data_IF_717241940445
#
_entry.id   IF_717241940445
#
_cell.length_a   1.000
_cell.length_b   1.000
_cell.length_c   1.000
_cell.angle_alpha   90.00
_cell.angle_beta   90.00
_cell.angle_gamma   90.00
#
_symmetry.space_group_name_H-M   'P 1'
#
loop_
_entity.id
_entity.type
_entity.pdbx_description
1 polymer ?
#
# COMPACT_ATOMS: atom_id res chain seq x y z
N UNK A 1 -11.26 -36.23 20.60
CA UNK A 1 -9.74 -36.64 21.07
C UNK A 1 -8.90 -38.04 19.65
N UNK A 2 -7.50 -37.14 19.28
CA UNK A 2 -7.21 -37.90 17.76
C UNK A 2 -6.40 -39.14 18.37
N UNK A 3 -6.38 -40.18 18.32
CA UNK A 3 -5.80 -41.87 18.16
C UNK A 3 -4.06 -41.23 17.12
N UNK A 4 -3.56 -41.59 17.71
CA UNK A 4 -1.86 -41.51 16.98
C UNK A 4 -1.96 -42.72 15.72
N UNK A 5 -2.57 -43.61 15.54
CA UNK A 5 -2.86 -44.72 14.56
C UNK A 5 -3.56 -43.97 13.12
N UNK A 6 -4.39 -43.44 13.23
CA UNK A 6 -5.17 -42.53 12.52
C UNK A 6 -4.59 -41.44 12.13
N UNK A 7 -4.01 -40.87 12.16
CA UNK A 7 -2.83 -39.98 11.81
C UNK A 7 -1.71 -40.38 10.63
N UNK A 8 -1.23 -41.71 11.47
CA UNK A 8 0.02 -42.31 10.09
C UNK A 8 -0.66 -42.78 9.27
N UNK A 9 -1.63 -43.47 9.50
CA UNK A 9 -2.78 -43.77 8.32
C UNK A 9 -2.73 -43.21 7.27
N UNK A 10 -3.35 -42.61 7.41
CA UNK A 10 -3.98 -40.94 6.77
C UNK A 10 -3.13 -40.22 6.06
N UNK A 11 -1.76 -40.07 7.05
CA UNK A 11 -0.43 -39.75 5.80
C UNK A 11 0.16 -40.71 5.27
N UNK A 12 0.36 -41.72 5.06
CA UNK A 12 1.06 -42.57 4.84
C UNK A 12 -0.08 -42.97 3.61
N UNK A 13 -1.75 -42.79 3.15
CA UNK A 13 -2.29 -43.09 2.74
C UNK A 13 -1.77 -41.43 1.06
N UNK A 14 -1.69 -40.42 1.73
CA UNK A 14 -1.64 -38.98 1.17
C UNK A 14 -0.10 -39.29 0.42
N UNK A 15 1.06 -39.62 1.12
CA UNK A 15 2.59 -39.79 0.79
C UNK A 15 2.22 -40.83 -0.31
N UNK A 16 1.67 -42.26 -0.88
CA UNK A 16 2.20 -43.33 -1.97
C UNK A 16 2.43 -42.45 -3.01
N UNK A 17 1.30 -41.32 -3.87
CA UNK A 17 1.33 -40.51 -4.66
C UNK A 17 2.55 -40.26 -5.08
N UNK A 18 3.20 -39.16 -4.22
CA UNK A 18 3.67 -38.10 -4.38
C UNK A 18 5.16 -38.64 -3.36
N UNK A 19 5.66 -39.48 -3.33
CA UNK A 19 6.69 -39.86 -2.16
C UNK A 19 8.14 -38.79 -2.61
N UNK A 20 8.63 -38.85 -3.76
CA UNK A 20 9.52 -38.43 -4.52
C UNK A 20 9.89 -37.08 -4.35
N UNK A 21 8.85 -36.25 -4.41
CA UNK A 21 8.43 -34.68 -3.92
C UNK A 21 8.70 -34.64 -2.73
N UNK A 22 7.93 -35.08 -2.10
CA UNK A 22 7.92 -34.87 -0.91
C UNK A 22 9.34 -35.36 0.20
N UNK A 23 10.47 -36.59 -0.53
CA UNK A 23 11.43 -36.71 -0.54
C UNK A 23 12.56 -35.24 -1.30
N UNK A 24 12.39 -35.02 -2.14
CA UNK A 24 13.13 -33.65 -2.34
C UNK A 24 12.82 -32.49 -1.55
N UNK A 25 11.60 -32.43 -0.92
CA UNK A 25 11.44 -30.94 -0.34
C UNK A 25 12.29 -31.14 1.07
N UNK A 26 12.10 -32.57 1.22
CA UNK A 26 13.13 -32.71 3.01
C UNK A 26 14.32 -32.92 2.57
N UNK A 27 14.96 -32.78 1.60
CA UNK A 27 16.26 -32.88 1.54
C UNK A 27 16.95 -31.53 1.35
N UNK A 28 16.14 -30.52 0.65
CA UNK A 28 16.12 -29.08 0.05
C UNK A 28 16.30 -28.65 1.91
N UNK A 29 15.27 -29.19 2.84
CA UNK A 29 14.93 -28.21 4.22
C UNK A 29 16.28 -28.92 4.95
N UNK A 30 16.75 -30.23 4.37
CA UNK A 30 17.87 -30.44 5.54
C UNK A 30 19.38 -29.16 5.04
N UNK A 31 19.35 -29.46 3.86
CA UNK A 31 20.72 -28.62 3.36
C UNK A 31 20.58 -27.16 3.73
N UNK A 32 19.02 -26.77 3.40
CA UNK A 32 19.00 -25.06 3.71
C UNK A 32 19.18 -24.68 5.65
N UNK A 33 19.22 -26.21 6.39
CA UNK A 33 19.31 -25.93 7.89
C UNK A 33 18.32 -25.88 8.52
N UNK A 34 16.95 -25.84 7.63
CA UNK A 34 15.27 -25.60 8.07
C UNK A 34 14.72 -26.40 8.95
N UNK A 35 15.59 -27.76 9.61
CA UNK A 35 14.90 -28.58 10.38
C UNK A 35 14.94 -28.38 11.60
N UNK A 36 13.86 -28.50 12.32
CA UNK A 36 13.94 -28.27 14.00
C UNK A 36 14.77 -28.96 14.74
N UNK A 37 14.75 -30.56 14.25
CA UNK A 37 15.76 -31.42 15.10
C UNK A 37 16.97 -31.58 14.45
N UNK A 38 17.58 -30.89 15.62
CA UNK A 38 19.32 -31.20 15.30
C UNK A 38 19.83 -32.47 15.22
N UNK A 39 19.91 -33.21 14.08
CA UNK A 39 21.23 -34.00 14.19
C UNK A 39 22.66 -33.70 14.14
N UNK A 40 23.09 -33.85 15.38
CA UNK A 40 23.95 -33.25 16.15
C UNK A 40 25.57 -34.44 15.09
N UNK A 41 26.21 -34.42 14.12
CA UNK A 41 26.71 -34.89 13.49
C UNK A 41 28.11 -33.95 13.52
N UNK A 42 29.29 -33.50 14.88
CA UNK A 42 30.41 -33.26 15.17
C UNK A 42 30.93 -35.05 14.74
N UNK A 43 32.57 -34.35 14.28
CA UNK A 43 33.49 -33.68 14.01
C UNK A 43 34.44 -34.62 12.82
N UNK A 44 34.78 -33.78 12.07
CA UNK A 44 36.64 -34.04 12.06
C UNK A 44 37.03 -32.96 11.14
N UNK A 45 38.13 -32.21 11.11
CA UNK A 45 38.60 -31.27 10.37
C UNK A 45 39.31 -31.55 9.25
N UNK A 46 39.62 -30.45 8.55
CA UNK A 46 40.58 -29.51 8.17
C UNK A 46 40.36 -28.05 8.12
N UNK A 47 41.75 -28.01 8.44
CA UNK A 47 42.32 -26.24 8.25
C UNK A 47 42.66 -25.89 7.30
N UNK A 48 42.58 -24.67 7.43
CA UNK A 48 43.41 -24.04 6.11
C UNK A 48 43.21 -23.70 5.02
N UNK A 49 42.41 -22.71 4.46
CA UNK A 49 42.84 -22.07 3.31
C UNK A 49 42.46 -20.51 3.75
N UNK A 50 43.35 -19.89 3.84
CA UNK A 50 43.31 -18.41 3.65
C UNK A 50 43.40 -18.08 2.53
N UNK A 51 41.89 -17.34 1.97
CA UNK A 51 41.80 -16.11 0.89
C UNK A 51 41.54 -15.02 1.37
N UNK A 52 42.63 -14.08 1.35
CA UNK A 52 42.78 -13.09 2.28
C UNK A 52 41.68 -12.10 1.00
N UNK A 53 40.77 -11.62 1.33
CA UNK A 53 39.82 -10.45 0.67
C UNK A 53 38.10 -10.62 1.26
N UNK A 54 37.58 -10.03 1.32
CA UNK A 54 36.32 -9.11 1.54
C UNK A 54 35.27 -9.40 2.41
N UNK A 55 35.54 -9.47 3.87
CA UNK A 55 34.76 -8.87 4.76
C UNK A 55 34.21 -8.05 4.92
N UNK A 56 34.45 -7.34 3.75
CA UNK A 56 33.13 -6.19 3.23
C UNK A 56 32.68 -6.32 2.57
N UNK A 57 32.49 -6.74 1.60
CA UNK A 57 31.21 -7.72 0.42
C UNK A 57 30.13 -7.87 0.98
N UNK A 58 29.96 -8.78 1.91
CA UNK A 58 29.00 -9.35 2.42
C UNK A 58 27.69 -8.06 3.24
N UNK A 59 28.44 -7.23 4.26
CA UNK A 59 27.90 -6.19 4.68
C UNK A 59 27.94 -5.21 3.63
N UNK A 60 28.14 -5.17 2.50
CA UNK A 60 28.04 -4.06 1.72
C UNK A 60 26.90 -4.39 0.49
N UNK A 61 26.64 -5.71 0.09
CA UNK A 61 25.44 -6.13 -0.59
C UNK A 61 24.08 -6.41 0.18
N UNK A 62 24.13 -6.35 1.63
CA UNK A 62 23.03 -6.47 2.63
C UNK A 62 22.41 -5.08 2.65
N UNK A 63 23.42 -4.26 2.65
CA UNK A 63 23.30 -2.75 2.46
C UNK A 63 22.63 -2.27 0.98
N UNK A 64 23.64 -2.76 0.40
CA UNK A 64 22.30 -2.54 -1.01
C UNK A 64 21.17 -2.49 -1.54
N UNK A 65 20.87 -4.12 -0.70
CA UNK A 65 19.45 -4.68 -1.24
C UNK A 65 18.44 -3.58 0.01
N UNK A 66 18.92 -3.65 1.25
CA UNK A 66 17.92 -2.98 2.10
C UNK A 66 17.70 -0.84 1.55
N UNK A 67 19.00 -0.69 1.11
CA UNK A 67 18.94 0.65 0.40
C UNK A 67 18.03 0.66 -0.84
N UNK A 68 18.39 -0.41 -1.67
CA UNK A 68 17.63 -0.54 -2.83
C UNK A 68 16.02 -0.76 -2.77
N UNK A 69 15.51 -0.98 -1.71
CA UNK A 69 14.03 -1.57 -1.15
C UNK A 69 13.64 0.00 -0.59
N UNK A 70 14.52 0.33 0.16
CA UNK A 70 13.84 1.89 0.70
C UNK A 70 13.92 2.95 -0.43
N UNK A 71 14.66 3.12 -1.53
CA UNK A 71 15.02 3.66 -2.10
C UNK A 71 13.57 3.24 -3.79
N UNK A 72 13.40 2.35 -3.78
CA UNK A 72 11.84 1.60 -4.36
C UNK A 72 10.60 1.92 -3.43
N UNK A 73 10.85 1.81 -2.41
CA UNK A 73 9.89 2.16 -1.39
C UNK A 73 9.22 4.15 -1.54
N UNK A 74 10.12 4.96 -1.66
CA UNK A 74 10.34 6.49 -1.77
C UNK A 74 9.64 6.50 -3.16
N UNK A 75 10.05 6.03 -4.28
CA UNK A 75 9.82 6.44 -5.77
C UNK A 75 8.43 6.05 -5.80
N UNK A 76 7.84 4.57 -4.47
CA UNK A 76 6.62 4.22 -5.23
C UNK A 76 5.96 5.23 -3.85
N UNK A 77 5.95 5.90 -3.31
CA UNK A 77 5.20 7.43 -2.40
C UNK A 77 5.16 8.58 -3.15
N UNK A 78 6.08 8.89 -4.13
CA UNK A 78 6.84 9.79 -4.72
C UNK A 78 6.26 10.04 -5.81
N UNK A 79 5.96 9.29 -6.88
CA UNK A 79 4.89 8.56 -8.33
C UNK A 79 3.74 8.21 -7.68
N UNK A 80 3.19 7.58 -6.73
CA UNK A 80 2.28 7.56 -6.01
C UNK A 80 1.24 9.14 -5.95
N UNK A 81 1.54 9.49 -4.82
CA UNK A 81 0.93 11.11 -4.76
C UNK A 81 0.66 12.04 -5.92
N UNK A 82 1.87 12.04 -6.77
CA UNK A 82 1.58 12.57 -8.24
C UNK A 82 0.35 11.97 -8.88
N UNK A 83 0.59 10.86 -9.24
CA UNK A 83 -0.87 10.09 -9.84
C UNK A 83 -1.87 10.10 -8.99
N UNK A 84 -1.93 10.39 -7.66
CA UNK A 84 -3.32 10.70 -7.04
C UNK A 84 -3.65 12.20 -7.33
N UNK A 85 -3.18 12.80 -7.20
CA UNK A 85 -3.51 14.17 -7.84
C UNK A 85 -3.89 14.06 -9.28
N UNK A 86 -3.23 13.62 -9.75
CA UNK A 86 -3.63 13.93 -11.55
C UNK A 86 -4.64 12.71 -11.80
N UNK A 87 -4.70 11.54 -11.11
CA UNK A 87 -5.97 10.97 -10.87
C UNK A 87 -6.87 11.83 -10.65
N UNK A 88 -7.07 12.35 -9.43
CA UNK A 88 -8.25 13.13 -8.93
C UNK A 88 -8.22 14.43 -10.31
N UNK A 89 -7.64 15.19 -10.56
CA UNK A 89 -7.88 15.99 -12.13
C UNK A 89 -8.49 15.53 -12.62
N UNK A 90 -7.96 14.65 -13.64
CA UNK A 90 -9.23 13.16 -14.07
C UNK A 90 -10.23 12.83 -14.08
N UNK A 91 -10.93 12.76 -12.67
CA UNK A 91 -12.12 12.47 -12.75
C UNK A 91 -13.07 13.27 -12.21
N UNK A 92 -12.52 14.91 -12.09
CA UNK A 92 -12.91 15.98 -12.08
C UNK A 92 -12.89 16.73 -13.74
N UNK A 93 -12.19 16.37 -14.46
CA UNK A 93 -12.56 17.04 -15.38
C UNK A 93 -13.60 15.85 -16.58
N UNK A 94 -13.93 14.71 -15.98
CA UNK A 94 -14.24 13.56 -16.75
C UNK A 94 -16.09 13.93 -16.19
N UNK A 95 -16.34 14.86 -14.89
CA UNK A 95 -17.70 15.08 -14.32
C UNK A 95 -17.67 16.01 -15.04
N UNK A 96 -16.99 17.15 -16.01
CA UNK A 96 -17.39 18.30 -16.40
C UNK A 96 -17.93 17.91 -17.93
N UNK A 97 -17.28 16.67 -18.49
CA UNK A 97 -17.76 16.32 -19.64
C UNK A 97 -16.66 16.06 -21.10
N UNK A 98 -15.23 16.14 -20.51
CA UNK A 98 -14.00 16.19 -21.06
C UNK A 98 -12.62 15.63 -20.37
N UNK A 99 -12.66 14.30 -20.54
CA UNK A 99 -11.34 13.43 -20.02
C UNK A 99 -10.28 13.34 -20.99
N UNK A 100 -9.52 13.73 -20.80
CA UNK A 100 -8.12 13.55 -21.24
C UNK A 100 -7.02 12.77 -20.76
N UNK A 101 -6.61 11.60 -20.98
CA UNK A 101 -5.38 11.05 -20.26
C UNK A 101 -4.45 11.87 -20.25
N UNK A 102 -3.89 12.62 -20.82
CA UNK A 102 -2.48 13.76 -20.41
C UNK A 102 -2.89 14.74 -19.54
N UNK A 103 -4.16 14.96 -18.31
CA UNK A 103 -4.27 15.42 -17.32
C UNK A 103 -3.76 14.86 -15.88
N UNK A 104 -3.67 12.83 -16.25
CA UNK A 104 -2.84 12.61 -15.56
C UNK A 104 -1.52 12.80 -15.21
N UNK A 105 -1.14 13.14 -16.57
CA UNK A 105 0.66 13.00 -16.66
C UNK A 105 1.10 14.64 -16.69
N UNK A 106 0.25 15.56 -16.48
CA UNK A 106 0.07 17.29 -16.67
C UNK A 106 1.13 17.72 -15.06
N UNK A 107 0.94 17.08 -14.04
CA UNK A 107 1.12 17.57 -12.55
C UNK A 107 2.92 17.03 -12.20
N UNK A 108 3.44 16.19 -13.71
CA UNK A 108 4.84 15.80 -13.96
C UNK A 108 5.93 16.67 -13.86
N UNK A 109 5.64 17.97 -14.02
CA UNK A 109 6.09 19.19 -14.53
C UNK A 109 7.16 19.85 -13.22
N UNK A 110 8.30 20.20 -13.23
CA UNK A 110 9.49 20.40 -11.80
C UNK A 110 8.81 21.79 -11.32
N UNK A 111 7.40 22.28 -11.62
CA UNK A 111 7.25 23.20 -10.95
C UNK A 111 6.26 23.05 -10.00
N UNK A 112 5.48 22.18 -10.35
CA UNK A 112 4.31 21.86 -8.84
C UNK A 112 4.51 20.82 -8.63
N UNK A 113 5.14 19.81 -8.87
CA UNK A 113 5.84 18.39 -8.57
C UNK A 113 6.22 18.58 -7.27
N UNK A 114 6.99 19.57 -6.42
CA UNK A 114 7.35 20.18 -5.47
C UNK A 114 6.39 20.33 -4.19
N UNK A 115 5.46 20.97 -4.36
CA UNK A 115 4.57 21.71 -3.68
C UNK A 115 3.50 20.53 -3.33
N UNK A 116 3.17 19.70 -4.46
CA UNK A 116 2.20 18.63 -4.35
C UNK A 116 2.86 17.51 -3.39
N UNK A 117 4.00 17.17 -3.39
CA UNK A 117 4.35 16.22 -2.68
C UNK A 117 4.39 16.76 -1.34
N UNK A 118 5.30 18.19 -0.87
CA UNK A 118 5.12 18.80 0.59
C UNK A 118 3.46 18.75 0.90
N UNK A 119 2.52 18.88 0.42
CA UNK A 119 1.05 19.49 1.05
C UNK A 119 0.43 17.67 1.06
N UNK A 120 0.96 16.48 -0.03
CA UNK A 120 0.30 15.89 0.45
C UNK A 120 1.19 14.95 1.46
N UNK A 121 2.56 15.43 2.10
CA UNK A 121 2.68 14.85 3.08
C UNK A 121 2.81 15.30 4.31
N UNK A 122 2.53 16.75 4.39
CA UNK A 122 2.12 17.19 5.97
C UNK A 122 0.60 16.46 5.82
N UNK A 123 -0.14 16.39 5.11
CA UNK A 123 -1.82 15.73 5.10
C UNK A 123 -1.56 14.36 5.96
N UNK A 124 -0.09 13.50 4.98
CA UNK A 124 -0.05 12.24 5.83
C UNK A 124 0.38 12.08 7.27
N UNK A 125 1.30 13.55 7.41
CA UNK A 125 1.81 13.18 8.65
C UNK A 125 0.75 13.96 9.61
N UNK A 126 0.41 14.80 9.40
CA UNK A 126 -1.02 15.19 10.33
C UNK A 126 -2.00 14.03 10.82
N UNK A 127 -2.35 13.10 9.47
CA UNK A 127 -3.17 11.77 9.71
C UNK A 127 -2.41 10.92 10.53
N UNK A 128 -1.18 10.62 10.04
CA UNK A 128 -0.55 9.78 11.13
C UNK A 128 -0.13 9.92 12.56
N UNK A 129 0.39 11.35 13.33
CA UNK A 129 0.04 11.84 14.41
C UNK A 129 -1.27 11.84 14.96
N UNK A 130 -2.14 12.00 13.70
CA UNK A 130 -3.74 11.88 14.72
C UNK A 130 -4.08 10.36 15.43
N UNK A 131 -3.89 9.61 14.38
CA UNK A 131 -3.81 7.73 14.72
C UNK A 131 -3.33 7.57 15.47
N UNK A 132 -1.80 7.94 15.45
CA UNK A 132 -1.04 7.48 16.38
C UNK A 132 -1.76 8.11 18.30
N UNK A 133 -2.15 8.76 18.10
CA UNK A 133 -2.73 9.66 19.45
C UNK A 133 -4.40 8.36 19.97
N UNK A 134 -4.88 8.55 18.90
CA UNK A 134 -5.81 7.80 18.98
C UNK A 134 -6.51 7.28 17.67
N UNK A 135 -7.26 6.43 17.32
CA UNK A 135 -7.91 5.56 16.17
C UNK A 135 -9.15 6.23 15.91
N UNK A 136 -9.75 6.96 16.54
CA UNK A 136 -11.48 7.59 16.05
C UNK A 136 -10.68 8.86 15.61
N UNK A 137 -9.69 9.48 16.23
CA UNK A 137 -9.80 10.76 15.93
C UNK A 137 -8.88 11.03 14.70
N UNK A 138 -7.75 9.87 14.22
CA UNK A 138 -7.09 9.28 13.17
C UNK A 138 -8.26 9.00 11.47
N UNK A 139 -9.23 8.70 11.92
CA UNK A 139 -11.01 8.29 10.89
C UNK A 139 -10.74 9.79 11.01
N UNK A 140 -11.30 10.42 11.64
CA UNK A 140 -11.93 11.73 11.79
C UNK A 140 -11.42 12.55 10.69
N UNK A 141 -9.87 12.92 10.63
CA UNK A 141 -9.04 13.43 10.13
C UNK A 141 -8.72 12.79 8.82
N UNK A 142 -9.06 11.57 8.50
CA UNK A 142 -9.01 11.17 7.27
C UNK A 142 -9.74 11.97 6.40
N UNK A 143 -11.29 11.47 6.93
CA UNK A 143 -12.10 11.97 5.99
C UNK A 143 -12.06 13.77 5.78
N UNK A 144 -11.56 14.87 6.73
CA UNK A 144 -11.55 15.74 7.03
C UNK A 144 -10.28 16.03 5.72
N UNK A 145 -9.80 15.80 5.61
CA UNK A 145 -8.50 15.91 4.52
C UNK A 145 -8.60 15.14 3.11
N UNK A 146 -9.79 14.78 3.29
CA UNK A 146 -9.82 13.62 1.99
C UNK A 146 -10.11 14.18 0.64
N UNK A 147 -10.25 15.67 0.78
CA UNK A 147 -10.13 16.25 -0.65
C UNK A 147 -9.10 17.58 -0.60
N UNK A 148 -8.19 16.99 -0.16
CA UNK A 148 -6.79 17.85 -0.51
C UNK A 148 -6.03 17.55 -1.78
N UNK A 149 -5.81 16.70 -2.35
CA UNK A 149 -5.78 15.98 -3.48
C UNK A 149 -6.56 16.68 -4.76
N UNK A 150 -7.78 16.14 -4.25
CA UNK A 150 -8.81 17.44 -5.49
C UNK A 150 -8.23 18.67 -5.72
N UNK A 151 -8.26 19.44 -4.04
CA UNK A 151 -8.03 20.95 -4.16
C UNK A 151 -6.60 21.47 -5.50
N UNK A 152 -5.62 20.66 -4.75
CA UNK A 152 -4.40 20.47 -5.18
C UNK A 152 -3.98 19.99 -6.58
N UNK A 153 -5.15 18.99 -7.42
CA UNK A 153 -5.21 19.21 -8.52
C UNK A 153 -5.78 20.01 -9.51
N UNK A 154 -6.65 21.04 -8.73
CA UNK A 154 -7.48 22.22 -9.62
C UNK A 154 -6.29 23.83 -9.04
N UNK A 155 -6.02 23.98 -7.92
CA UNK A 155 -4.90 25.65 -7.35
C UNK A 155 -3.04 24.20 -7.04
N UNK A 156 -2.29 24.21 -7.61
CA UNK A 156 -1.03 23.42 -7.52
C UNK A 156 -0.18 24.12 -6.76
N UNK A 157 -0.50 25.83 -6.82
CA UNK A 157 0.32 26.39 -6.22
C UNK A 157 0.18 27.04 -4.79
N UNK A 158 -1.22 26.14 -4.26
CA UNK A 158 -1.87 26.31 -2.76
C UNK A 158 -1.24 26.39 -1.81
N UNK A 159 -0.95 26.67 -0.56
CA UNK A 159 -0.02 26.41 0.48
C UNK A 159 -0.27 25.75 1.00
N UNK A 160 0.18 24.39 1.73
CA UNK A 160 -0.18 22.99 2.72
C UNK A 160 -0.92 23.68 3.38
N UNK A 161 -0.83 24.95 4.32
CA UNK A 161 -1.82 25.35 5.29
C UNK A 161 -3.11 25.33 4.87
N UNK A 162 -3.00 26.46 3.73
CA UNK A 162 -4.30 26.91 2.59
C UNK A 162 -4.95 25.38 2.10
N UNK A 163 -4.17 24.46 1.56
CA UNK A 163 -5.01 23.08 0.84
C UNK A 163 -5.77 22.65 2.46
N UNK A 164 -5.13 22.43 3.24
CA UNK A 164 -5.36 21.70 4.77
C UNK A 164 -6.93 22.45 5.11
N UNK A 165 -6.76 23.42 5.08
CA UNK A 165 -7.91 24.58 5.93
C UNK A 165 -8.65 24.42 5.19
N UNK A 166 -8.94 24.56 3.44
CA UNK A 166 -9.72 24.74 2.87
C UNK A 166 -10.42 22.96 2.69
N UNK A 167 -9.98 22.28 2.29
CA UNK A 167 -10.43 20.88 3.08
C UNK A 167 -10.93 20.62 4.04
N UNK A 168 -10.58 20.82 5.59
CA UNK A 168 -11.58 21.30 6.66
C UNK A 168 -12.63 21.73 6.28
N UNK A 169 -12.63 23.26 5.64
CA UNK A 169 -13.61 24.21 5.72
C UNK A 169 -14.73 23.20 4.58
N UNK A 170 -14.68 22.92 3.63
CA UNK A 170 -15.42 21.73 2.28
C UNK A 170 -16.17 20.80 3.81
N UNK A 171 -14.99 19.91 4.61
CA UNK A 171 -15.89 18.71 4.61
C UNK A 171 -16.69 19.02 6.43
N UNK A 172 -16.54 19.68 6.93
CA UNK A 172 -17.15 20.40 7.98
C UNK A 172 -18.93 20.01 7.84
N UNK A 173 -19.34 20.03 9.02
CA UNK A 173 -20.51 19.33 9.15
C UNK A 173 -21.29 18.06 8.19
N UNK A 174 -20.27 17.58 7.25
CA UNK A 174 -20.90 16.63 6.35
C UNK A 174 -19.55 15.47 6.52
N UNK A 175 -18.89 15.34 7.77
CA UNK A 175 -18.60 13.83 7.65
C UNK A 175 -18.80 12.74 7.83
N UNK A 176 -20.04 13.20 8.41
CA UNK A 176 -21.13 11.74 9.12
C UNK A 176 -21.75 11.26 7.23
N UNK A 177 -22.07 11.96 6.71
CA UNK A 177 -22.62 11.75 5.31
C UNK A 177 -22.04 11.19 4.32
N UNK A 178 -20.33 11.71 4.50
CA UNK A 178 -19.25 10.91 3.43
C UNK A 178 -19.03 10.06 3.93
N UNK A 179 -19.26 9.83 5.65
CA UNK A 179 -18.86 8.33 6.32
C UNK A 179 -19.90 7.62 5.91
N UNK A 180 -21.28 7.77 5.77
CA UNK A 180 -22.43 6.88 5.13
C UNK A 180 -22.38 6.59 3.50
N UNK A 181 -21.65 7.47 3.00
CA UNK A 181 -21.42 7.14 1.64
C UNK A 181 -20.02 6.17 1.19
N UNK A 182 -19.27 6.32 2.52
CA UNK A 182 -18.07 4.68 2.12
C UNK A 182 -18.43 3.65 2.68
N UNK A 183 -19.74 4.06 3.69
CA UNK A 183 -20.11 2.50 4.52
C UNK A 183 -21.34 1.72 3.16
N UNK A 184 -21.52 2.73 1.85
CA UNK A 184 -22.20 2.35 1.00
C UNK A 184 -21.78 1.47 0.38
N UNK A 185 -20.07 1.65 -0.38
CA UNK A 185 -19.39 1.22 -0.89
C UNK A 185 -18.61 0.11 -0.25
N UNK A 186 -18.50 -0.09 1.07
CA UNK A 186 -18.03 -1.13 1.85
C UNK A 186 -18.20 -2.66 1.68
N UNK A 187 -19.82 -2.76 1.15
CA UNK A 187 -19.88 -3.73 0.75
C UNK A 187 -19.75 -4.22 -0.66
N UNK A 188 -19.73 -3.33 -1.61
CA UNK A 188 -19.11 -3.61 -3.03
C UNK A 188 -17.39 -4.10 -2.92
N UNK A 189 -16.78 -3.45 -1.65
CA UNK A 189 -15.38 -3.50 -1.62
C UNK A 189 -15.40 -5.13 -0.98
N UNK A 190 -16.04 -5.57 0.09
CA UNK A 190 -16.19 -6.79 0.72
C UNK A 190 -16.73 -8.01 -0.18
N UNK A 191 -17.48 -7.58 -1.01
CA UNK A 191 -17.76 -8.39 -2.26
C UNK A 191 -16.68 -8.55 -3.59
N UNK A 192 -16.16 -7.37 -3.74
CA UNK A 192 -14.77 -7.37 -4.97
C UNK A 192 -13.54 -8.02 -4.65
N UNK A 193 -13.66 -8.26 -2.74
CA UNK A 193 -12.12 -9.03 -2.23
C UNK A 193 -12.69 -10.67 -2.24
N UNK A 194 -13.52 -10.89 -2.30
CA UNK A 194 -13.87 -12.29 -2.27
C UNK A 194 -13.97 -12.57 -3.39
N UNK A 195 -13.58 -11.78 -4.92
CA UNK A 195 -13.41 -12.54 -5.87
C UNK A 195 -12.14 -12.35 -6.28
N UNK A 196 -11.08 -12.51 -5.47
CA UNK A 196 -9.42 -12.72 -5.82
C UNK A 196 -9.61 -10.67 -5.91
N UNK A 197 -9.82 -9.83 -5.43
CA UNK A 197 -9.47 -8.70 -5.65
C UNK A 197 -10.57 -8.05 -7.17
N UNK A 198 -10.35 -8.87 -7.90
CA UNK A 198 -11.13 -8.54 -9.19
C UNK A 198 -11.82 -7.53 -9.42
N UNK A 199 -13.03 -8.00 -8.42
CA UNK A 199 -14.09 -6.98 -8.20
C UNK A 199 -13.55 -5.25 -7.87
N UNK A 200 -12.68 -5.46 -6.99
CA UNK A 200 -12.02 -4.51 -6.45
C UNK A 200 -11.87 -3.16 -7.93
N UNK A 201 -11.21 -4.08 -8.75
CA UNK A 201 -11.08 -3.08 -9.62
C UNK A 201 -12.03 -2.10 -10.49
N UNK A 202 -13.28 -2.94 -10.65
CA UNK A 202 -14.37 -2.47 -11.32
C UNK A 202 -15.25 -1.47 -10.51
N UNK A 203 -15.41 -1.51 -9.02
CA UNK A 203 -15.51 -0.62 -8.43
C UNK A 203 -14.88 0.79 -8.21
N UNK A 204 -13.79 0.20 -7.99
CA UNK A 204 -12.75 1.71 -7.60
C UNK A 204 -13.00 2.97 -8.75
N UNK A 205 -12.92 2.87 -9.92
CA UNK A 205 -13.48 3.66 -10.77
C UNK A 205 -14.53 4.47 -10.73
N UNK A 206 -15.37 3.72 -10.38
CA UNK A 206 -16.87 4.31 -9.89
C UNK A 206 -16.85 5.04 -8.38
N UNK A 207 -16.36 4.30 -7.44
CA UNK A 207 -16.11 5.30 -6.57
C UNK A 207 -14.89 6.76 -6.55
N UNK A 208 -14.29 6.49 -7.57
CA UNK A 208 -13.17 7.45 -7.45
C UNK A 208 -13.94 8.80 -8.35
N UNK A 209 -15.04 8.27 -9.54
CA UNK A 209 -16.34 9.35 -10.02
C UNK A 209 -17.04 9.52 -9.18
N UNK A 210 -17.73 9.02 -8.25
CA UNK A 210 -18.83 10.07 -6.88
C UNK A 210 -17.90 10.90 -5.76
N UNK A 211 -16.61 10.47 -6.21
CA UNK A 211 -15.64 11.06 -5.13
C UNK A 211 -15.84 12.67 -5.89
N UNK A 212 -15.28 12.34 -6.94
CA UNK A 212 -15.16 13.79 -8.08
C UNK A 212 -16.45 14.53 -7.94
N UNK A 213 -17.70 13.86 -7.98
CA UNK A 213 -18.89 14.30 -8.03
C UNK A 213 -19.40 15.06 -6.22
N UNK A 214 -19.40 14.18 -5.39
CA UNK A 214 -19.24 14.61 -3.81
C UNK A 214 -18.40 16.21 -3.68
N UNK A 215 -17.24 15.75 -4.31
CA UNK A 215 -16.12 17.43 -4.01
C UNK A 215 -16.86 18.40 -5.00
N UNK A 216 -17.18 18.31 -6.37
CA UNK A 216 -18.13 19.44 -7.06
C UNK A 216 -18.75 20.00 -6.03
N UNK A 217 -19.97 18.88 -5.66
CA UNK A 217 -21.12 19.84 -4.65
C UNK A 217 -20.66 20.38 -3.30
N UNK A 218 -20.06 19.51 -2.80
CA UNK A 218 -19.22 20.19 -1.55
C UNK A 218 -18.38 21.69 -1.58
N UNK A 219 -17.94 21.48 -2.36
CA UNK A 219 -17.33 22.93 -3.53
C UNK A 219 -17.83 24.23 -3.50
N UNK A 220 -19.05 24.14 -4.15
CA UNK A 220 -20.10 24.70 -4.75
C UNK A 220 -21.02 24.82 -3.13
N UNK A 221 -21.32 24.57 -2.09
CA UNK A 221 -21.55 24.82 -0.82
C UNK A 221 -21.25 25.68 -0.40
N UNK A 222 -19.58 25.71 -0.12
CA UNK A 222 -18.64 26.39 0.60
C UNK A 222 -18.57 27.86 0.07
#
# INVERSE_FOLDING_TARGET
MWTRSELKENAKGKLKGFYWQAFLVSLILVITGGSHNRLDLGSSGSSTGTTNGGGEFTLEIALFAVTGVLVFLALRIFLGYILEVGGRKYFIELSRGSSEISYLLNFFDKQYYKNIITVLLYRGVYIFLWSLLLIIPGIIKMYEYRFVPYIMAEDPDLDHKGALNMSSEMTDGQKLDIFILDLSFLGWFFLGALFFGIGVLFVQPYYDAVNAELYQKVKARA
#
